data_IF_515042054910
#
_entry.id   IF_515042054910
#
_cell.length_a   1.000
_cell.length_b   1.000
_cell.length_c   1.000
_cell.angle_alpha   90.00
_cell.angle_beta   90.00
_cell.angle_gamma   90.00
#
_symmetry.space_group_name_H-M   'P 1'
#
loop_
_entity.id
_entity.type
_entity.pdbx_description
1 polymer ?
#
# COMPACT_ATOMS: atom_id res chain seq x y z
N UNK A 1 3.67 -27.83 5.59
CA UNK A 1 4.28 -27.64 4.62
C UNK A 1 3.70 -27.42 3.71
N UNK A 2 4.35 -25.93 3.65
CA UNK A 2 4.16 -25.55 2.11
C UNK A 2 4.82 -24.38 2.67
N UNK A 3 5.91 -23.83 2.55
CA UNK A 3 6.36 -22.23 2.39
C UNK A 3 7.31 -22.08 1.29
N UNK A 4 6.99 -21.55 0.35
CA UNK A 4 8.10 -21.15 -0.75
C UNK A 4 8.31 -19.97 -0.61
N UNK A 5 9.61 -19.87 0.12
CA UNK A 5 10.29 -18.07 -0.22
C UNK A 5 10.12 -18.30 -1.55
N UNK A 6 9.84 -16.56 -1.94
CA UNK A 6 10.47 -15.98 -3.14
C UNK A 6 11.61 -15.33 -3.05
N UNK A 7 12.73 -16.11 -3.78
CA UNK A 7 14.21 -15.40 -4.29
C UNK A 7 14.38 -15.76 -5.39
N UNK A 8 14.29 -14.60 -6.22
CA UNK A 8 14.87 -15.49 -7.94
C UNK A 8 14.54 -15.22 -8.93
N UNK A 9 14.97 -14.47 -9.59
CA UNK A 9 15.09 -13.77 -11.13
C UNK A 9 14.81 -15.02 -11.49
N UNK A 10 14.10 -15.17 -12.59
CA UNK A 10 13.43 -16.63 -13.32
C UNK A 10 12.12 -16.86 -12.95
N UNK A 11 11.71 -16.94 -14.35
CA UNK A 11 9.98 -17.79 -14.26
C UNK A 11 10.41 -19.04 -13.68
N UNK A 12 9.97 -19.60 -12.77
CA UNK A 12 10.41 -21.04 -12.28
C UNK A 12 8.44 -21.60 -12.53
N UNK A 13 8.28 -22.54 -12.65
CA UNK A 13 7.04 -23.70 -13.10
C UNK A 13 6.39 -23.75 -11.51
N UNK A 14 6.65 -22.68 -11.24
CA UNK A 14 5.66 -23.16 -9.73
C UNK A 14 4.25 -22.02 -8.97
N UNK A 15 5.06 -20.85 -9.63
CA UNK A 15 3.78 -19.80 -9.78
C UNK A 15 2.33 -20.22 -10.32
N UNK A 16 1.59 -19.96 -9.28
CA UNK A 16 0.33 -20.30 -9.75
C UNK A 16 0.16 -18.55 -11.51
N UNK A 17 -0.61 -19.30 -11.98
CA UNK A 17 0.10 -18.42 -13.27
C UNK A 17 -1.26 -17.42 -13.06
N UNK A 18 -2.13 -17.55 -12.36
CA UNK A 18 -3.06 -16.61 -12.36
C UNK A 18 -3.33 -15.54 -11.28
N UNK A 19 -2.13 -15.62 -10.19
CA UNK A 19 -1.25 -14.86 -9.17
C UNK A 19 -0.38 -14.28 -10.30
N UNK A 20 0.49 -14.82 -11.08
CA UNK A 20 1.27 -13.90 -11.47
C UNK A 20 0.52 -12.57 -12.73
N UNK A 21 -0.18 -13.28 -13.29
CA UNK A 21 -1.13 -12.40 -14.30
C UNK A 21 -1.50 -11.14 -13.06
N UNK A 22 -2.05 -11.28 -12.42
CA UNK A 22 -2.92 -10.42 -10.84
C UNK A 22 -1.73 -9.39 -10.38
N UNK A 23 -0.29 -9.79 -10.00
CA UNK A 23 0.68 -8.93 -9.99
C UNK A 23 1.33 -8.25 -11.21
N UNK A 24 1.53 -8.98 -12.01
CA UNK A 24 1.72 -8.13 -13.22
C UNK A 24 0.89 -6.63 -13.71
N UNK A 25 -0.17 -7.12 -13.67
CA UNK A 25 -1.42 -5.81 -13.74
C UNK A 25 -1.22 -4.80 -12.79
N UNK A 26 -1.75 -4.96 -11.59
CA UNK A 26 -1.66 -4.47 -10.47
C UNK A 26 -0.48 -3.54 -10.41
N UNK A 27 1.02 -3.80 -10.29
CA UNK A 27 2.21 -3.33 -10.51
C UNK A 27 2.27 -2.48 -11.89
N UNK A 28 1.50 -2.37 -12.49
CA UNK A 28 1.34 -1.40 -13.73
C UNK A 28 0.35 -0.42 -14.08
N UNK A 29 -0.30 -0.47 -12.28
CA UNK A 29 -1.61 0.35 -12.48
C UNK A 29 -2.86 0.11 -13.08
N UNK A 30 -2.65 -1.50 -13.77
CA UNK A 30 -4.03 -2.18 -14.33
C UNK A 30 -4.94 -3.09 -13.26
N UNK A 31 -5.42 -2.35 -12.10
CA UNK A 31 -6.28 -3.06 -11.09
C UNK A 31 -7.30 -3.62 -11.30
N UNK A 32 -8.40 -2.35 -12.60
CA UNK A 32 -9.68 -2.81 -13.01
C UNK A 32 -8.86 -4.55 -13.69
N UNK A 33 -8.36 -5.09 -14.51
CA UNK A 33 -7.97 -6.09 -15.75
C UNK A 33 -7.30 -7.17 -14.07
N UNK A 34 -6.94 -6.41 -13.64
CA UNK A 34 -6.29 -7.68 -12.63
C UNK A 34 -7.67 -8.40 -11.87
N UNK A 35 -8.82 -7.15 -11.45
CA UNK A 35 -9.50 -7.76 -10.74
C UNK A 35 -10.96 -8.10 -11.25
N UNK A 36 -10.50 -8.52 -12.57
CA UNK A 36 -11.85 -9.03 -13.61
C UNK A 36 -11.21 -10.65 -13.69
N UNK A 37 -9.72 -10.66 -13.30
CA UNK A 37 -9.27 -12.36 -13.44
C UNK A 37 -9.86 -13.17 -12.34
N UNK A 38 -10.13 -12.59 -11.35
CA UNK A 38 -10.50 -12.84 -9.89
C UNK A 38 -11.93 -13.03 -9.84
N UNK A 39 -12.94 -14.46 -9.88
CA UNK A 39 -14.16 -15.31 -9.76
C UNK A 39 -14.26 -14.57 -8.18
N UNK A 40 -15.55 -13.99 -7.94
CA UNK A 40 -15.67 -14.02 -6.33
C UNK A 40 -16.49 -15.05 -5.82
N UNK A 41 -16.07 -15.84 -5.82
CA UNK A 41 -16.80 -17.42 -5.73
C UNK A 41 -16.08 -17.69 -4.59
N UNK A 42 -15.47 -17.63 -4.34
CA UNK A 42 -14.58 -17.90 -2.43
C UNK A 42 -14.24 -16.32 -1.84
N UNK A 43 -14.26 -16.31 -0.19
CA UNK A 43 -13.70 -15.34 0.42
C UNK A 43 -12.65 -14.85 0.49
N UNK A 44 -11.27 -15.78 -0.04
CA UNK A 44 -10.03 -15.01 -1.12
C UNK A 44 -9.90 -14.40 -1.51
N UNK A 45 -10.78 -15.22 -2.90
CA UNK A 45 -10.64 -14.19 -4.49
C UNK A 45 -11.82 -12.97 -4.08
N UNK A 46 -12.82 -12.92 -3.48
CA UNK A 46 -13.76 -11.71 -3.03
C UNK A 46 -12.82 -10.79 -2.51
N UNK A 47 -12.31 -11.03 -1.46
CA UNK A 47 -11.10 -10.15 -0.97
C UNK A 47 -10.12 -9.19 -1.51
N UNK A 48 -9.24 -11.12 -2.27
CA UNK A 48 -8.23 -10.04 -2.97
C UNK A 48 -8.35 -9.12 -4.33
N UNK A 49 -9.96 -9.16 -4.86
CA UNK A 49 -10.79 -8.41 -5.65
C UNK A 49 -11.14 -7.22 -4.92
N UNK A 50 -11.36 -7.16 -3.73
CA UNK A 50 -11.85 -5.49 -3.16
C UNK A 50 -10.26 -5.16 -3.02
N UNK A 51 -9.81 -5.60 -2.71
CA UNK A 51 -8.50 -4.77 -2.23
C UNK A 51 -7.57 -4.60 -3.31
N UNK A 52 -7.67 -4.83 -4.35
CA UNK A 52 -7.64 -4.35 -5.56
C UNK A 52 -8.37 -2.96 -5.98
N UNK A 53 -9.71 -3.59 -6.34
CA UNK A 53 -10.19 -2.03 -6.21
C UNK A 53 -10.11 -0.74 -5.19
N UNK A 54 -9.97 -1.70 -3.79
CA UNK A 54 -9.41 -0.04 -2.95
C UNK A 54 -8.51 0.04 -3.17
N UNK A 55 -7.26 -0.30 -3.77
CA UNK A 55 -5.67 0.19 -3.75
C UNK A 55 -5.88 1.45 -5.18
N UNK A 56 -6.88 0.77 -6.18
CA UNK A 56 -6.92 1.97 -7.48
C UNK A 56 -7.64 2.83 -6.92
N UNK A 57 -8.62 3.15 -6.05
CA UNK A 57 -9.44 4.03 -5.33
C UNK A 57 -8.21 5.17 -5.10
N UNK A 58 -6.81 4.36 -4.13
CA UNK A 58 -6.31 5.43 -3.48
C UNK A 58 -5.33 5.95 -4.54
N UNK A 59 -5.14 5.01 -5.21
CA UNK A 59 -4.06 5.83 -6.75
C UNK A 59 -4.60 6.70 -7.91
N UNK A 60 -5.85 6.15 -8.27
CA UNK A 60 -6.55 6.97 -9.23
C UNK A 60 -7.89 8.20 -8.59
N UNK A 61 -8.15 8.07 -7.57
CA UNK A 61 -9.21 8.62 -6.64
C UNK A 61 -10.76 8.55 -7.63
N UNK A 62 -10.49 7.48 -8.21
CA UNK A 62 -11.79 6.64 -9.05
C UNK A 62 -12.38 5.45 -8.59
N UNK A 63 -13.53 4.94 -9.06
CA UNK A 63 -13.57 3.56 -8.95
C UNK A 63 -14.27 3.07 -7.47
N UNK A 64 -14.62 4.36 -6.49
CA UNK A 64 -15.22 4.09 -5.24
C UNK A 64 -16.73 3.13 -5.17
N UNK A 65 -17.52 2.58 -5.91
CA UNK A 65 -18.63 2.47 -6.27
C UNK A 65 -18.41 0.65 -6.43
N UNK A 66 -17.58 0.69 -7.50
CA UNK A 66 -17.27 -1.03 -7.74
C UNK A 66 -16.13 -1.15 -6.46
N UNK A 67 -15.01 -0.57 -6.13
CA UNK A 67 -14.74 -0.89 -4.39
C UNK A 67 -15.64 -1.49 -3.50
N UNK A 68 -16.67 -0.60 -3.58
CA UNK A 68 -17.73 -0.75 -2.28
C UNK A 68 -18.77 -2.01 -2.47
N UNK A 69 -18.55 -2.20 -3.86
CA UNK A 69 -19.30 -3.36 -4.25
C UNK A 69 -19.07 -5.01 -3.71
N UNK A 70 -17.58 -4.83 -4.87
CA UNK A 70 -16.88 -5.75 -4.35
C UNK A 70 -16.40 -6.02 -2.99
N UNK A 71 -16.27 -5.24 -2.04
CA UNK A 71 -15.79 -5.55 -0.93
C UNK A 71 -17.47 -5.83 -0.33
N UNK A 72 -18.38 -5.42 -0.16
CA UNK A 72 -19.90 -5.89 -0.07
C UNK A 72 -19.74 -7.72 -0.23
N UNK A 73 -19.49 -8.00 -1.51
CA UNK A 73 -19.00 -9.55 -1.75
C UNK A 73 -18.35 -9.85 -0.78
N UNK A 74 -17.32 -9.69 -0.56
CA UNK A 74 -16.54 -9.97 0.25
C UNK A 74 -17.03 -10.47 1.61
N UNK A 75 -17.88 -9.31 2.16
CA UNK A 75 -18.09 -9.33 3.30
C UNK A 75 -19.32 -10.89 3.30
N UNK A 76 -20.09 -10.92 2.79
CA UNK A 76 -21.20 -11.47 2.11
C UNK A 76 -20.49 -13.15 2.10
N UNK A 77 -19.42 -13.19 1.52
CA UNK A 77 -18.93 -14.59 1.69
C UNK A 77 -18.32 -15.30 3.13
N UNK A 78 -17.32 -14.17 3.75
CA UNK A 78 -16.62 -14.40 4.49
C UNK A 78 -17.65 -15.11 5.99
N UNK A 79 -17.24 -16.60 6.03
CA UNK A 79 -17.66 -17.45 7.05
C UNK A 79 -16.94 -17.48 7.91
N UNK A 80 -15.77 -17.37 8.21
CA UNK A 80 -14.60 -17.19 9.60
C UNK A 80 -14.63 -15.73 9.63
N UNK A 81 -13.72 -16.08 11.25
CA UNK A 81 -13.48 -15.09 11.79
C UNK A 81 -12.27 -13.92 11.03
N UNK A 82 -11.02 -15.35 10.58
CA UNK A 82 -9.86 -14.74 10.10
C UNK A 82 -10.78 -13.72 8.62
N UNK A 83 -11.63 -14.36 7.67
CA UNK A 83 -12.21 -14.16 6.63
C UNK A 83 -12.72 -12.54 7.30
N UNK A 84 -13.45 -13.03 8.07
CA UNK A 84 -14.28 -11.50 8.54
C UNK A 84 -13.40 -10.03 8.69
N UNK A 85 -12.21 -10.65 9.57
CA UNK A 85 -11.21 -9.69 10.21
C UNK A 85 -10.45 -9.33 8.81
N UNK A 86 -10.43 -9.91 7.84
CA UNK A 86 -9.92 -9.46 6.69
C UNK A 86 -10.48 -8.90 5.91
N UNK A 87 -11.83 -9.22 5.83
CA UNK A 87 -12.91 -8.41 5.06
C UNK A 87 -13.04 -6.95 5.73
N UNK A 88 -13.37 -6.52 7.07
CA UNK A 88 -13.37 -4.91 8.24
C UNK A 88 -12.34 -4.58 7.95
N UNK A 89 -10.74 -5.11 7.58
CA UNK A 89 -9.64 -4.28 7.34
C UNK A 89 -9.75 -3.95 5.76
N UNK A 90 -10.05 -4.75 5.11
CA UNK A 90 -9.98 -3.75 3.54
C UNK A 90 -11.31 -2.81 3.90
N UNK A 91 -12.28 -2.96 4.69
CA UNK A 91 -13.38 -1.85 5.00
C UNK A 91 -12.82 -0.02 5.73
N UNK A 92 -11.72 -0.58 6.71
CA UNK A 92 -10.64 0.11 7.17
C UNK A 92 -10.24 0.81 5.95
N UNK A 93 -9.32 0.16 5.08
CA UNK A 93 -9.03 0.96 4.10
C UNK A 93 -9.60 1.80 3.24
N UNK A 94 -10.88 1.02 2.45
CA UNK A 94 -11.58 2.26 1.85
C UNK A 94 -12.00 2.85 2.54
N UNK A 95 -12.44 3.19 3.90
CA UNK A 95 -12.55 4.43 4.79
C UNK A 95 -12.22 5.47 4.43
N UNK A 96 -10.57 4.59 4.91
CA UNK A 96 -9.56 5.56 5.20
C UNK A 96 -9.00 6.14 4.28
N UNK A 97 -9.32 5.95 2.48
CA UNK A 97 -8.85 6.25 1.76
C UNK A 97 -10.19 7.28 1.20
N UNK A 98 -11.20 6.92 1.11
CA UNK A 98 -12.20 8.03 1.02
C UNK A 98 -12.01 9.24 2.07
N UNK A 99 -11.66 9.17 3.00
CA UNK A 99 -11.53 10.45 4.20
C UNK A 99 -10.51 11.42 3.71
N UNK A 100 -9.16 10.00 3.35
CA UNK A 100 -7.95 11.16 2.96
C UNK A 100 -8.18 11.79 1.80
N UNK A 101 -9.07 11.51 0.65
CA UNK A 101 -8.82 11.76 -0.37
C UNK A 101 -9.91 12.92 -0.76
N UNK A 102 -10.77 13.12 0.63
CA UNK A 102 -11.81 13.90 0.61
C UNK A 102 -13.11 14.12 -0.06
N UNK A 103 -13.15 12.46 -0.41
CA UNK A 103 -14.63 11.95 -0.94
C UNK A 103 -15.91 11.91 -0.26
N UNK A 104 -15.21 11.67 0.70
CA UNK A 104 -16.79 11.36 1.96
C UNK A 104 -15.74 11.49 3.27
N UNK A 105 -16.14 12.06 4.11
CA UNK A 105 -15.72 11.96 5.88
C UNK A 105 -16.12 9.90 6.35
N UNK A 106 -15.18 8.92 6.28
CA UNK A 106 -15.78 8.13 6.84
C UNK A 106 -14.96 7.61 8.10
N UNK A 107 -13.77 8.70 8.31
CA UNK A 107 -13.09 8.48 9.53
C UNK A 107 -13.59 7.43 10.60
N UNK A 108 -14.44 7.66 11.03
CA UNK A 108 -15.09 6.68 12.33
C UNK A 108 -15.34 5.71 11.84
N UNK A 109 -15.69 5.41 10.58
CA UNK A 109 -16.09 3.66 9.88
C UNK A 109 -14.83 3.36 9.80
N UNK A 110 -13.58 4.20 9.54
CA UNK A 110 -12.36 3.64 9.34
C UNK A 110 -12.35 2.87 10.86
N UNK A 111 -12.35 3.70 11.49
CA UNK A 111 -11.47 3.33 13.13
C UNK A 111 -12.43 1.86 13.81
N UNK A 112 -13.97 1.72 13.20
CA UNK A 112 -14.56 0.79 13.78
C UNK A 112 -14.09 -0.18 12.96
N UNK A 113 -14.04 -0.13 11.76
CA UNK A 113 -13.74 -1.57 10.86
C UNK A 113 -12.69 -1.88 11.19
N UNK A 114 -11.19 -1.26 10.99
CA UNK A 114 -10.09 -1.62 11.61
C UNK A 114 -9.59 -1.96 13.37
N UNK A 115 -10.88 -1.67 14.52
CA UNK A 115 -11.07 -1.89 15.87
C UNK A 115 -11.69 -3.45 15.53
N UNK A 116 -12.87 -3.56 15.08
CA UNK A 116 -13.32 -5.17 14.51
C UNK A 116 -12.01 -6.12 13.86
N UNK A 117 -11.77 -5.94 13.35
CA UNK A 117 -10.25 -6.51 12.62
C UNK A 117 -9.49 -7.06 13.74
N UNK A 118 -8.98 -6.08 14.45
CA UNK A 118 -8.36 -6.19 15.26
C UNK A 118 -8.70 -7.45 16.62
N UNK A 119 -10.09 -7.42 16.62
CA UNK A 119 -10.55 -8.20 17.62
C UNK A 119 -10.92 -9.68 16.53
N UNK A 120 -10.72 -9.74 15.36
CA UNK A 120 -10.85 -11.05 15.10
C UNK A 120 -9.63 -11.57 14.35
N UNK A 121 -8.77 -10.95 13.86
CA UNK A 121 -7.52 -11.07 13.55
C UNK A 121 -6.16 -11.45 14.66
N UNK A 122 -5.51 -12.92 14.97
CA UNK A 122 -4.93 -13.07 16.08
C UNK A 122 -3.43 -12.28 16.24
N UNK A 123 -2.89 -11.83 16.65
CA UNK A 123 -1.77 -11.05 17.06
C UNK A 123 -0.64 -11.56 16.23
N UNK A 124 -0.66 -12.64 15.66
CA UNK A 124 0.68 -13.65 15.08
C UNK A 124 0.04 -14.13 13.42
N UNK A 125 -1.32 -13.97 13.59
CA UNK A 125 -1.50 -14.25 12.21
C UNK A 125 -1.32 -13.52 11.04
N UNK A 126 -0.65 -14.07 9.80
CA UNK A 126 -0.20 -13.13 8.63
C UNK A 126 -1.14 -11.87 8.12
N UNK A 127 -2.07 -11.60 8.18
CA UNK A 127 -3.22 -10.57 7.99
C UNK A 127 -2.82 -9.21 9.71
N UNK A 128 -2.17 -9.52 10.37
CA UNK A 128 -2.04 -8.33 11.41
C UNK A 128 -1.40 -7.81 10.75
N UNK A 129 -0.17 -8.09 10.42
CA UNK A 129 0.94 -6.82 9.82
C UNK A 129 0.01 -5.94 9.22
N UNK A 130 -1.05 -6.30 8.05
CA UNK A 130 -1.60 -5.42 7.27
C UNK A 130 -2.29 -4.45 7.86
N UNK A 131 -3.03 -5.36 8.93
CA UNK A 131 -4.07 -4.23 10.20
C UNK A 131 -3.30 -2.98 10.81
N UNK A 132 -1.94 -3.36 11.21
CA UNK A 132 -0.74 -2.72 12.24
C UNK A 132 -0.72 -1.44 10.97
N UNK A 133 -0.55 -1.65 9.67
CA UNK A 133 0.04 -1.03 8.84
C UNK A 133 -1.08 0.28 8.52
N UNK A 134 -1.81 -0.62 7.88
CA UNK A 134 -3.43 0.77 7.96
C UNK A 134 -3.64 1.61 9.10
N UNK A 135 -3.98 0.83 10.59
CA UNK A 135 -3.68 1.67 11.71
C UNK A 135 -2.46 2.31 11.94
N UNK A 136 -1.81 2.24 11.34
CA UNK A 136 -0.80 3.35 11.24
C UNK A 136 -1.01 4.97 10.55
N UNK A 137 -1.37 4.11 9.34
CA UNK A 137 -1.98 5.46 8.27
C UNK A 137 -3.19 6.25 8.93
N UNK A 138 -3.31 5.31 9.40
CA UNK A 138 -4.81 6.30 10.05
C UNK A 138 -4.37 7.20 11.30
N UNK A 139 -3.54 6.73 11.81
CA UNK A 139 -2.96 7.46 12.82
C UNK A 139 -2.02 8.59 12.57
N UNK A 140 -1.38 8.45 11.29
CA UNK A 140 -0.58 9.17 10.84
C UNK A 140 -1.47 10.75 10.30
N UNK A 141 -1.87 10.01 9.31
CA UNK A 141 -2.68 11.01 8.38
C UNK A 141 -4.27 11.96 8.85
N UNK A 142 -4.82 11.00 9.59
CA UNK A 142 -5.86 11.19 10.14
C UNK A 142 -6.38 12.21 11.42
N UNK A 143 -5.40 11.09 12.26
CA UNK A 143 -5.42 11.50 13.79
C UNK A 143 -4.07 11.92 14.01
N UNK A 144 -3.33 12.36 13.47
CA UNK A 144 -2.46 13.49 13.51
C UNK A 144 -1.18 12.73 14.30
N UNK A 145 -0.99 11.71 15.14
CA UNK A 145 -0.64 11.31 16.25
C UNK A 145 0.58 10.41 15.30
N UNK A 146 2.13 10.67 15.10
CA UNK A 146 3.37 10.31 14.63
C UNK A 146 3.76 9.42 15.65
N UNK A 147 3.26 9.55 16.77
CA UNK A 147 3.97 8.49 17.80
C UNK A 147 3.43 7.19 17.70
N UNK A 148 1.64 7.17 17.53
CA UNK A 148 0.91 6.06 17.31
C UNK A 148 1.71 5.58 16.27
N UNK A 149 1.71 6.54 14.86
CA UNK A 149 1.84 6.17 13.59
C UNK A 149 3.05 4.96 13.65
N UNK A 150 4.22 5.57 14.33
CA UNK A 150 5.53 5.03 14.29
C UNK A 150 5.34 3.84 15.26
N UNK A 151 4.74 3.18 15.95
CA UNK A 151 4.48 2.33 16.98
C UNK A 151 4.00 1.46 15.77
N UNK A 152 3.24 1.70 15.50
CA UNK A 152 1.73 0.65 14.46
C UNK A 152 2.76 0.45 12.95
N UNK A 153 3.01 1.00 12.62
CA UNK A 153 4.61 0.92 11.53
C UNK A 153 5.92 -0.49 11.89
N UNK A 154 6.10 -0.02 13.21
CA UNK A 154 7.54 -0.95 13.83
C UNK A 154 6.34 -2.20 13.98
N UNK A 155 5.45 -2.47 13.98
CA UNK A 155 4.55 -3.34 14.56
C UNK A 155 4.37 -4.14 13.23
N UNK A 156 3.84 -3.54 12.45
CA UNK A 156 3.71 -3.72 10.59
C UNK A 156 4.88 -4.25 10.19
N UNK A 157 5.96 -3.78 10.25
CA UNK A 157 7.96 -3.97 9.63
C UNK A 157 7.63 -5.35 10.16
N UNK A 158 7.96 -5.75 11.86
CA UNK A 158 8.18 -6.68 12.36
C UNK A 158 7.30 -8.02 11.67
N UNK A 159 5.84 -7.70 11.30
CA UNK A 159 5.56 -8.93 11.41
C UNK A 159 5.35 -9.53 9.60
N UNK A 160 5.58 -8.28 8.86
CA UNK A 160 6.32 -8.11 7.23
C UNK A 160 7.20 -8.71 7.22
N UNK A 161 8.77 -8.89 8.33
CA UNK A 161 9.53 -9.59 8.11
C UNK A 161 9.11 -11.09 8.48
N UNK A 162 8.83 -11.22 9.63
CA UNK A 162 8.54 -12.60 10.38
C UNK A 162 7.73 -13.23 9.35
N UNK A 163 6.47 -12.71 8.42
CA UNK A 163 5.98 -13.85 7.41
C UNK A 163 6.54 -13.73 5.78
N UNK A 164 7.95 -12.99 5.52
CA UNK A 164 8.62 -12.58 4.32
C UNK A 164 7.76 -11.91 3.39
N UNK A 165 6.66 -10.72 3.72
CA UNK A 165 6.18 -9.73 3.04
C UNK A 165 6.99 -8.47 2.58
N UNK A 166 7.70 -8.48 1.40
CA UNK A 166 8.66 -7.89 0.64
C UNK A 166 7.84 -6.60 0.51
N UNK A 167 6.47 -6.36 0.06
CA UNK A 167 5.58 -5.48 -0.76
C UNK A 167 5.37 -4.88 0.76
N UNK A 168 5.12 -5.08 1.66
CA UNK A 168 4.48 -4.58 2.74
C UNK A 168 5.50 -3.87 3.72
N UNK A 169 6.91 -4.69 3.23
CA UNK A 169 8.24 -4.38 4.27
C UNK A 169 8.42 -2.74 3.69
N UNK A 170 8.56 -3.00 1.82
CA UNK A 170 8.63 -1.93 0.73
C UNK A 170 8.06 -0.61 1.76
N UNK A 171 6.86 -0.94 2.44
CA UNK A 171 5.60 0.40 2.48
C UNK A 171 5.90 0.64 3.96
N UNK A 172 6.27 -0.14 4.62
CA UNK A 172 6.46 0.44 6.33
C UNK A 172 7.67 1.32 5.95
N UNK A 173 9.05 0.22 5.40
CA UNK A 173 9.85 1.40 5.35
C UNK A 173 10.02 2.72 4.73
N UNK A 174 9.21 2.83 3.72
CA UNK A 174 8.57 4.43 3.19
C UNK A 174 8.26 5.32 4.25
N UNK A 175 7.47 4.67 5.05
CA UNK A 175 6.59 5.21 6.40
C UNK A 175 7.18 5.76 7.82
N UNK A 176 8.17 4.98 7.86
CA UNK A 176 9.09 4.75 9.25
C UNK A 176 9.90 5.79 8.25
N UNK A 177 10.99 6.34 7.20
CA UNK A 177 11.47 7.27 6.90
C UNK A 177 10.76 8.35 6.57
N UNK A 178 9.63 8.69 6.08
CA UNK A 178 8.68 9.93 6.42
C UNK A 178 8.55 10.34 7.77
N UNK A 179 8.18 9.70 8.57
CA UNK A 179 8.54 9.92 9.92
C UNK A 179 9.66 10.49 10.89
N UNK A 180 10.99 9.66 10.12
CA UNK A 180 12.63 10.16 10.65
C UNK A 180 12.80 11.39 9.65
N UNK A 181 12.03 11.73 8.42
CA UNK A 181 12.63 13.01 8.09
C UNK A 181 11.53 14.39 8.40
N UNK A 182 10.68 13.82 9.08
CA UNK A 182 10.03 14.95 9.36
C UNK A 182 10.53 15.31 10.63
N UNK A 183 11.34 14.43 11.75
CA UNK A 183 11.91 14.71 13.05
C UNK A 183 13.56 15.01 13.19
N UNK A 184 13.77 15.56 11.52
CA UNK A 184 15.07 16.03 10.69
C UNK A 184 16.15 14.80 11.15
N UNK A 185 15.61 13.31 11.05
CA UNK A 185 17.05 12.34 10.92
C UNK A 185 17.23 12.18 9.85
N UNK A 186 17.80 12.68 9.00
CA UNK A 186 18.26 12.68 7.33
C UNK A 186 18.78 11.18 7.21
N UNK A 187 19.73 10.64 8.28
CA UNK A 187 20.40 9.54 7.81
C UNK A 187 19.27 8.35 7.40
N UNK A 188 18.45 8.26 8.65
CA UNK A 188 17.53 7.29 8.87
C UNK A 188 16.77 7.52 7.62
N UNK A 189 16.56 8.67 7.47
CA UNK A 189 15.31 8.80 6.27
C UNK A 189 15.51 8.86 5.00
N UNK A 190 17.06 8.73 4.55
CA UNK A 190 18.15 8.36 3.43
C UNK A 190 17.70 6.83 3.19
N UNK A 191 17.95 6.08 4.48
CA UNK A 191 17.85 4.79 4.58
C UNK A 191 16.87 4.12 4.27
N UNK A 192 15.54 4.33 4.67
CA UNK A 192 14.59 3.77 4.83
C UNK A 192 13.59 3.94 3.53
N UNK A 193 14.20 4.92 2.58
CA UNK A 193 13.63 5.22 1.63
C UNK A 193 14.99 4.61 0.69
N UNK A 194 15.89 4.31 0.32
CA UNK A 194 16.53 3.71 0.10
C UNK A 194 16.02 2.23 0.15
N UNK A 195 15.61 1.70 0.99
CA UNK A 195 14.94 0.43 1.47
C UNK A 195 14.33 0.08 0.38
N UNK A 196 13.36 0.78 0.48
CA UNK A 196 11.92 1.21 -0.04
C UNK A 196 11.69 1.28 -1.23
N UNK A 197 13.03 1.80 -1.74
CA UNK A 197 12.81 1.89 -3.58
C UNK A 197 13.21 0.59 -3.72
N UNK A 198 14.55 -0.32 -3.37
CA UNK A 198 15.27 -1.34 -3.81
C UNK A 198 14.14 -2.70 -3.88
N UNK A 199 13.71 -2.31 -2.92
CA UNK A 199 12.82 -3.75 -2.32
C UNK A 199 11.71 -3.51 -4.18
N UNK A 200 11.15 -2.57 -4.28
CA UNK A 200 9.97 -1.92 -5.04
C UNK A 200 10.76 -2.42 -6.56
N UNK A 201 11.91 -2.31 -7.14
CA UNK A 201 12.74 -2.65 -7.94
C UNK A 201 12.73 -4.01 -8.44
N UNK A 202 13.11 -4.29 -7.23
CA UNK A 202 13.32 -5.90 -7.42
C UNK A 202 12.07 -6.94 -7.57
N UNK A 203 10.75 -5.85 -6.69
CA UNK A 203 9.84 -6.74 -7.06
C UNK A 203 8.70 -6.53 -8.48
N UNK A 204 9.42 -5.46 -9.33
CA UNK A 204 8.76 -4.76 -10.46
C UNK A 204 7.62 -4.36 -9.83
N UNK A 205 7.44 -3.66 -8.50
CA UNK A 205 6.10 -3.00 -8.49
C UNK A 205 5.90 -1.13 -9.04
N UNK A 206 6.14 -1.06 -10.44
CA UNK A 206 6.02 0.20 -11.02
C UNK A 206 5.40 1.30 -10.51
N UNK A 207 4.07 1.02 -10.00
CA UNK A 207 3.59 1.87 -9.92
C UNK A 207 3.74 2.02 -8.45
N UNK A 208 4.31 1.53 -7.74
CA UNK A 208 4.85 2.39 -6.52
C UNK A 208 6.60 2.52 -6.51
N UNK A 209 6.99 2.64 -7.53
CA UNK A 209 8.45 3.39 -7.83
C UNK A 209 8.24 4.55 -7.95
N UNK A 210 8.09 5.20 -8.52
CA UNK A 210 7.35 6.58 -8.80
C UNK A 210 7.58 7.28 -7.78
N UNK A 211 6.67 7.16 -6.33
CA UNK A 211 6.25 7.48 -5.04
C UNK A 211 7.54 7.19 -3.83
N UNK A 212 8.11 6.34 -4.38
CA UNK A 212 9.34 6.11 -3.65
C UNK A 212 10.70 6.66 -3.99
N UNK A 213 10.52 6.86 -5.77
CA UNK A 213 12.04 8.05 -6.09
C UNK A 213 11.39 9.23 -5.69
N UNK A 214 10.50 9.60 -5.82
CA UNK A 214 10.12 11.28 -4.94
C UNK A 214 10.38 11.13 -3.52
N UNK A 215 9.91 10.33 -2.77
CA UNK A 215 10.27 10.18 -1.25
C UNK A 215 12.00 10.06 -0.82
N UNK A 216 12.41 9.40 -1.84
CA UNK A 216 13.78 9.23 -1.45
C UNK A 216 14.54 10.68 -2.05
N UNK A 217 13.95 11.52 -2.85
CA UNK A 217 14.21 13.08 -3.37
C UNK A 217 14.02 14.49 -2.70
N UNK A 218 13.58 13.84 -1.41
CA UNK A 218 12.89 14.41 -0.51
C UNK A 218 14.03 13.91 1.01
N UNK A 219 14.73 13.54 0.72
CA UNK A 219 15.89 13.14 2.01
C UNK A 219 17.44 13.63 1.13
N UNK A 220 17.48 13.93 0.17
CA UNK A 220 18.71 14.13 -1.22
C UNK A 220 18.99 15.62 -1.14
N UNK A 221 20.11 15.97 -1.11
CA UNK A 221 20.40 17.27 -1.78
C UNK A 221 20.70 17.70 -3.35
N UNK A 222 20.64 18.58 -3.74
CA UNK A 222 21.18 18.68 -5.02
C UNK A 222 22.70 18.56 -5.73
N UNK A 223 23.18 17.64 -6.79
CA UNK A 223 21.70 17.51 -7.56
C UNK A 223 21.10 16.39 -7.89
N UNK A 224 21.13 15.42 -6.78
CA UNK A 224 20.62 14.19 -6.84
C UNK A 224 18.90 14.65 -6.67
N UNK A 225 18.24 15.12 -5.71
CA UNK A 225 17.03 15.18 -5.26
C UNK A 225 16.37 15.63 -7.13
N UNK A 226 17.04 16.73 -7.66
CA UNK A 226 16.68 16.90 -9.17
C UNK A 226 16.08 15.94 -9.77
N UNK A 227 17.36 14.65 -10.14
CA UNK A 227 17.70 13.08 -10.93
C UNK A 227 16.36 12.45 -10.50
N UNK A 228 16.49 11.92 -9.15
CA UNK A 228 15.44 11.32 -8.83
C UNK A 228 14.01 12.08 -9.00
N UNK A 229 13.88 12.83 -9.22
CA UNK A 229 12.57 13.80 -9.10
C UNK A 229 12.12 13.94 -10.53
N UNK A 230 12.93 13.92 -11.31
CA UNK A 230 13.11 13.88 -13.04
C UNK A 230 12.56 12.25 -13.67
N UNK A 231 13.04 11.37 -12.63
CA UNK A 231 12.69 9.94 -12.68
C UNK A 231 11.50 9.44 -12.56
N UNK A 232 11.57 9.95 -10.67
CA UNK A 232 9.85 9.89 -10.75
C UNK A 232 9.01 10.42 -12.11
N UNK A 233 8.84 11.64 -12.63
CA UNK A 233 8.30 12.02 -13.72
C UNK A 233 8.45 11.43 -14.97
N UNK A 234 9.40 10.76 -15.21
CA UNK A 234 9.25 9.51 -16.64
C UNK A 234 8.06 8.67 -16.29
N UNK A 235 8.44 7.49 -14.97
CA UNK A 235 7.35 6.62 -14.71
C UNK A 235 6.39 7.14 -14.42
N UNK A 236 6.13 8.11 -13.43
CA UNK A 236 4.25 8.56 -13.74
C UNK A 236 3.61 8.95 -14.64
N UNK A 237 4.46 9.69 -15.98
CA UNK A 237 4.23 9.91 -17.34
C UNK A 237 3.66 8.51 -18.05
N UNK A 238 4.93 7.06 -17.61
CA UNK A 238 4.51 6.17 -18.39
C UNK A 238 3.23 5.55 -18.29
N UNK A 239 3.01 5.96 -16.81
CA UNK A 239 1.38 5.30 -15.86
C UNK A 239 0.52 5.70 -16.64
N UNK A 240 0.74 6.89 -17.61
CA UNK A 240 -0.81 7.72 -16.92
C UNK A 240 -1.20 8.75 -16.57
N UNK A 241 -0.35 9.05 -15.68
CA UNK A 241 -0.60 10.70 -14.57
C UNK A 241 -0.76 9.30 -13.23
N UNK A 242 -0.82 7.95 -13.13
CA UNK A 242 -0.99 7.39 -12.11
C UNK A 242 -0.02 7.52 -10.87
N UNK A 243 0.31 7.45 -9.23
CA UNK A 243 -1.05 8.18 -8.49
C UNK A 243 -1.20 9.61 -8.99
N UNK A 244 -2.47 9.69 -8.74
CA UNK A 244 -2.73 11.34 -9.27
C UNK A 244 -2.08 12.04 -8.37
N UNK A 245 -1.94 12.09 -6.62
CA UNK A 245 -1.64 12.60 -6.27
C UNK A 245 -0.31 13.06 -6.04
N UNK A 246 0.54 12.24 -6.93
CA UNK A 246 2.13 12.40 -7.38
C UNK A 246 2.38 13.65 -7.97
N UNK A 247 1.53 14.14 -9.07
CA UNK A 247 1.56 15.42 -9.93
C UNK A 247 1.82 16.15 -8.48
N UNK A 248 1.49 16.64 -7.63
CA UNK A 248 1.83 17.86 -6.65
C UNK A 248 3.08 17.72 -6.41
N UNK A 249 3.86 16.80 -5.84
CA UNK A 249 4.56 16.26 -5.55
C UNK A 249 6.24 16.50 -6.18
N UNK A 250 5.82 16.40 -7.60
CA UNK A 250 6.57 16.34 -8.96
C UNK A 250 6.64 17.81 -9.35
N UNK A 251 6.22 18.18 -9.17
CA UNK A 251 5.54 19.94 -9.77
C UNK A 251 7.30 20.70 -9.39
N UNK A 252 7.86 21.14 -9.97
CA UNK A 252 9.08 21.86 -9.56
C UNK A 252 8.76 22.96 -8.68
N UNK A 253 9.58 23.30 -7.45
CA UNK A 253 9.49 24.32 -6.66
C UNK A 253 9.07 25.44 -7.54
N UNK A 254 8.02 26.43 -7.18
CA UNK A 254 8.24 28.33 -7.60
C UNK A 254 8.77 28.35 -7.21
N UNK A 255 9.15 29.01 -8.69
CA UNK A 255 10.46 29.67 -9.08
C UNK A 255 10.14 31.22 -7.81
N UNK A 256 10.99 30.92 -6.84
CA UNK A 256 11.19 32.50 -5.83
C UNK A 256 10.88 33.61 -6.98
N UNK A 257 10.00 34.44 -7.07
CA UNK A 257 10.24 35.39 -7.68
C UNK A 257 11.41 36.73 -6.61
#
# INVERSE_FOLDING_TARGET
MAYTAMSGSGTTSGDDPLQTAVWRLRSRACWADAAALLDPTTADASLQRAALLVERCLYTEQGWGEAEDALRTAEAVAQSDDERGAAACERGQLAYAATLLGVRDRADEARAALGRAAALIPPGAPGRAVLDFRRGLLAENLARSPQAARAAYRRAHAGATAHADPLLLSFTWRHLAGLALRDGELAEARHGFSESLRIREELGYLVGTAPALASLADAESEPEASRLRAEAGRLFRLLGGVPTWLARQLAPPAASA
#
